data_IF_406600811656
#
_entry.id   IF_406600811656
#
_cell.length_a   1.000
_cell.length_b   1.000
_cell.length_c   1.000
_cell.angle_alpha   90.00
_cell.angle_beta   90.00
_cell.angle_gamma   90.00
#
_symmetry.space_group_name_H-M   'P 1'
#
loop_
_entity.id
_entity.type
_entity.pdbx_description
1 polymer ?
#
# COMPACT_ATOMS: atom_id res chain seq x y z
N UNK A 1 11.64 -19.89 27.30
CA UNK A 1 12.65 -20.75 26.29
C UNK A 1 12.27 -20.07 25.28
N UNK A 2 13.45 -19.84 24.51
CA UNK A 2 13.27 -19.12 23.19
C UNK A 2 13.30 -20.97 21.97
N UNK A 3 12.38 -21.12 21.60
CA UNK A 3 11.89 -22.18 20.83
C UNK A 3 13.40 -22.00 19.77
N UNK A 4 13.48 -23.37 19.06
CA UNK A 4 14.41 -23.57 17.94
C UNK A 4 13.68 -23.01 17.02
N UNK A 5 14.51 -22.46 15.94
CA UNK A 5 13.51 -21.93 14.94
C UNK A 5 13.29 -22.84 14.11
N UNK A 6 12.17 -22.80 13.54
CA UNK A 6 11.38 -23.04 12.77
C UNK A 6 12.07 -23.36 11.27
N UNK A 7 12.68 -24.61 10.63
CA UNK A 7 13.03 -24.85 9.71
C UNK A 7 12.33 -24.11 8.21
N UNK A 8 12.72 -22.99 7.21
CA UNK A 8 11.97 -22.42 6.35
C UNK A 8 12.52 -23.23 4.88
N UNK A 9 11.65 -23.26 4.28
CA UNK A 9 11.93 -23.67 2.69
C UNK A 9 11.62 -22.12 1.93
N UNK A 10 12.38 -21.65 1.17
CA UNK A 10 12.62 -20.41 0.65
C UNK A 10 12.59 -20.72 -0.97
N UNK A 11 11.81 -19.76 -1.56
CA UNK A 11 11.88 -20.30 -3.49
C UNK A 11 11.66 -18.76 -3.54
N UNK A 12 12.73 -18.32 -4.69
CA UNK A 12 13.18 -17.18 -5.06
C UNK A 12 14.69 -16.68 -4.75
N UNK A 13 15.16 -15.88 -4.85
CA UNK A 13 16.39 -15.22 -4.62
C UNK A 13 16.58 -13.79 -4.76
N UNK A 14 16.76 -13.20 -3.11
CA UNK A 14 16.81 -11.73 -3.01
C UNK A 14 17.82 -11.19 -3.89
N UNK A 15 17.30 -9.84 -4.64
CA UNK A 15 15.99 -8.96 -3.54
C UNK A 15 15.40 -9.37 -4.62
N UNK A 16 15.05 -10.07 -5.35
CA UNK A 16 13.61 -10.54 -6.20
C UNK A 16 13.00 -11.20 -4.53
N UNK A 17 11.11 -11.10 -5.05
CA UNK A 17 10.32 -12.08 -3.74
C UNK A 17 10.96 -13.00 -3.70
N UNK A 18 11.33 -13.44 -2.28
CA UNK A 18 11.09 -14.33 -1.76
C UNK A 18 9.95 -15.18 -1.00
N UNK A 19 9.12 -16.36 -1.46
CA UNK A 19 8.83 -16.69 -0.66
C UNK A 19 9.27 -18.07 0.22
N UNK A 20 8.69 -17.70 1.71
CA UNK A 20 9.01 -18.54 2.53
C UNK A 20 7.85 -19.06 3.39
N UNK A 21 7.78 -20.70 3.75
CA UNK A 21 7.22 -21.25 4.06
C UNK A 21 7.24 -22.66 5.64
N UNK A 22 6.57 -23.20 5.51
CA UNK A 22 6.93 -24.39 6.77
C UNK A 22 5.42 -25.23 7.04
N UNK A 23 5.38 -26.21 6.08
CA UNK A 23 4.00 -27.02 6.05
C UNK A 23 2.86 -26.29 5.24
N UNK A 24 2.59 -25.76 6.17
CA UNK A 24 0.95 -24.39 5.60
C UNK A 24 1.12 -23.03 5.90
N UNK A 25 2.11 -22.77 6.45
CA UNK A 25 2.38 -21.27 6.97
C UNK A 25 3.23 -20.78 5.49
N UNK A 26 2.70 -19.62 5.36
CA UNK A 26 3.67 -18.84 4.53
C UNK A 26 3.84 -17.79 4.43
N UNK A 27 4.99 -16.57 3.74
CA UNK A 27 4.76 -15.65 4.08
C UNK A 27 5.89 -15.34 3.00
N UNK A 28 6.10 -13.73 1.97
CA UNK A 28 6.33 -13.46 1.62
C UNK A 28 7.44 -12.06 1.65
N UNK A 29 8.78 -11.96 1.28
CA UNK A 29 9.70 -10.92 1.74
C UNK A 29 9.91 -10.72 0.25
N UNK A 30 9.81 -9.59 -0.19
CA UNK A 30 10.41 -8.58 -0.68
C UNK A 30 11.34 -7.49 -0.55
N UNK A 31 12.38 -6.92 -1.55
CA UNK A 31 12.29 -5.16 -0.84
C UNK A 31 11.49 -4.36 -1.02
N UNK A 32 11.40 -3.42 0.25
CA UNK A 32 10.65 -2.12 0.65
C UNK A 32 10.62 -1.72 -0.89
N UNK A 33 11.44 -0.78 -1.66
CA UNK A 33 11.69 0.04 -2.22
C UNK A 33 12.84 -0.42 -2.82
N UNK A 34 13.67 0.43 -3.83
CA UNK A 34 15.09 0.83 -4.45
C UNK A 34 15.94 1.57 -3.60
N UNK A 35 15.01 2.69 -2.68
CA UNK A 35 15.64 3.48 -1.79
C UNK A 35 16.51 3.41 -0.60
N UNK A 36 15.95 2.24 0.05
CA UNK A 36 16.10 1.70 1.70
C UNK A 36 16.78 0.15 1.30
N UNK A 37 17.46 0.05 2.30
CA UNK A 37 17.63 -1.18 2.84
C UNK A 37 17.11 -1.80 3.25
N UNK A 38 15.56 -1.96 2.54
CA UNK A 38 14.35 -2.61 3.92
C UNK A 38 13.72 -3.71 3.20
N UNK A 39 12.85 -4.44 4.05
CA UNK A 39 12.73 -5.73 3.11
C UNK A 39 10.84 -5.40 3.92
N UNK A 40 9.62 -5.36 2.97
CA UNK A 40 8.40 -5.77 3.32
C UNK A 40 8.20 -7.51 3.64
N UNK A 41 7.83 -7.78 4.58
CA UNK A 41 7.22 -8.96 5.09
C UNK A 41 6.08 -8.86 5.29
N UNK A 42 5.42 -9.99 4.18
CA UNK A 42 4.04 -10.32 4.54
C UNK A 42 3.77 -11.03 4.87
N UNK A 43 3.30 -11.71 6.11
CA UNK A 43 2.25 -13.10 6.40
C UNK A 43 1.16 -13.46 5.67
N UNK A 44 1.22 -14.37 5.18
CA UNK A 44 -0.07 -14.80 4.18
C UNK A 44 -1.28 -15.86 5.08
N UNK A 45 -0.20 -16.62 5.95
CA UNK A 45 -1.00 -17.91 6.68
C UNK A 45 0.48 -18.23 7.65
N UNK A 46 -0.03 -18.07 9.00
CA UNK A 46 0.98 -18.77 9.81
C UNK A 46 0.75 -18.11 11.46
N UNK A 47 1.58 -19.26 12.73
CA UNK A 47 1.78 -18.24 13.62
C UNK A 47 2.71 -17.52 14.00
N UNK A 48 2.78 -16.73 15.05
CA UNK A 48 3.51 -15.40 15.64
C UNK A 48 5.33 -16.54 15.25
N UNK A 49 5.59 -17.79 15.77
CA UNK A 49 6.57 -18.41 15.92
C UNK A 49 7.46 -18.40 14.03
N UNK A 50 6.57 -18.49 13.33
CA UNK A 50 6.73 -19.10 11.72
C UNK A 50 7.20 -16.94 11.08
N UNK A 51 6.41 -16.68 11.47
CA UNK A 51 6.51 -14.69 11.47
C UNK A 51 8.02 -14.91 12.11
N UNK A 52 8.02 -15.09 13.28
CA UNK A 52 9.61 -14.73 13.72
C UNK A 52 10.38 -14.95 12.78
N UNK A 53 10.20 -16.41 12.67
CA UNK A 53 11.78 -17.17 12.20
C UNK A 53 11.79 -16.52 10.33
N UNK A 54 10.52 -15.79 10.01
CA UNK A 54 10.76 -15.65 8.58
C UNK A 54 11.66 -13.99 8.45
N UNK A 55 10.98 -13.28 9.92
CA UNK A 55 11.95 -11.88 9.97
C UNK A 55 13.41 -12.11 10.17
N UNK A 56 13.64 -13.07 11.65
CA UNK A 56 15.10 -13.61 11.76
C UNK A 56 15.88 -14.30 10.51
N UNK A 57 15.59 -14.96 9.53
CA UNK A 57 16.26 -14.72 8.31
C UNK A 57 16.08 -13.62 7.65
N UNK A 58 15.03 -13.13 7.16
CA UNK A 58 15.46 -11.59 6.21
C UNK A 58 16.10 -10.30 6.59
N UNK A 59 16.34 -10.42 8.49
CA UNK A 59 17.04 -9.23 8.92
C UNK A 59 18.35 -9.92 8.52
N UNK A 60 18.70 -11.20 7.89
CA UNK A 60 19.91 -11.50 7.42
C UNK A 60 20.58 -10.87 5.94
N UNK A 61 19.01 -10.90 5.90
CA UNK A 61 19.28 -9.45 3.81
C UNK A 61 19.44 -8.50 4.00
N UNK A 62 18.93 -7.87 5.21
CA UNK A 62 18.28 -6.66 5.15
C UNK A 62 18.74 -5.77 7.01
N UNK A 63 18.66 -4.52 6.83
CA UNK A 63 19.13 -3.80 7.55
C UNK A 63 17.61 -3.71 8.85
N UNK A 64 16.69 -3.81 7.89
CA UNK A 64 14.78 -3.06 8.62
C UNK A 64 14.13 -4.14 7.93
N UNK A 65 13.00 -4.92 8.66
CA UNK A 65 12.32 -5.34 7.81
C UNK A 65 10.87 -5.30 9.02
N UNK A 66 9.74 -4.57 7.49
CA UNK A 66 8.70 -3.96 7.71
C UNK A 66 7.26 -5.34 7.52
N UNK A 67 6.50 -4.84 8.08
CA UNK A 67 5.30 -5.42 7.85
C UNK A 67 3.97 -4.59 7.17
N UNK A 68 3.44 -5.07 6.39
CA UNK A 68 2.15 -3.80 5.64
C UNK A 68 1.43 -3.67 6.73
N UNK A 69 0.79 -2.57 6.32
CA UNK A 69 -0.33 -1.78 7.35
C UNK A 69 -0.84 -2.84 7.77
N UNK A 70 -1.61 -2.73 9.22
CA UNK A 70 -2.22 -3.85 10.11
C UNK A 70 -3.66 -3.15 10.63
N UNK A 71 -4.50 -3.39 10.42
CA UNK A 71 -6.20 -3.34 11.95
C UNK A 71 -5.24 -3.58 12.68
N UNK A 72 -6.19 -2.62 13.94
CA UNK A 72 -5.32 -2.54 15.34
C UNK A 72 -6.53 -3.79 15.69
N UNK A 73 -5.76 -4.64 16.29
CA UNK A 73 -5.94 -6.16 16.76
C UNK A 73 -5.64 -7.44 16.24
N UNK A 74 -5.10 -6.88 14.43
CA UNK A 74 -4.39 -7.68 14.13
C UNK A 74 -2.93 -7.44 14.06
N UNK A 75 -2.37 -6.36 15.13
CA UNK A 75 -1.15 -6.56 15.42
C UNK A 75 -0.49 -7.56 16.18
N UNK A 76 -1.21 -7.85 17.28
CA UNK A 76 -0.81 -8.91 17.93
C UNK A 76 0.39 -10.19 17.46
N UNK A 77 -0.01 -10.80 16.40
CA UNK A 77 0.74 -11.66 15.94
C UNK A 77 2.25 -10.80 15.54
N UNK A 78 2.74 -9.63 15.27
CA UNK A 78 3.57 -8.95 14.55
C UNK A 78 4.30 -9.08 16.09
N UNK A 79 3.47 -8.42 17.26
CA UNK A 79 4.60 -7.86 18.14
C UNK A 79 4.61 -9.01 19.11
N UNK A 80 3.99 -10.35 19.20
CA UNK A 80 4.28 -11.59 19.49
C UNK A 80 5.57 -12.14 18.91
N UNK A 81 6.08 -12.21 17.66
CA UNK A 81 6.89 -12.33 17.08
C UNK A 81 8.13 -11.62 16.90
N UNK A 82 7.99 -10.22 18.05
CA UNK A 82 9.18 -9.15 18.09
C UNK A 82 9.26 -7.94 17.52
N UNK A 83 8.21 -7.59 16.69
CA UNK A 83 8.03 -7.11 16.46
C UNK A 83 8.04 -5.56 17.01
N UNK A 84 7.79 -4.27 16.80
CA UNK A 84 8.04 -3.19 17.61
C UNK A 84 6.48 -2.17 16.99
N UNK A 85 5.87 -1.52 16.85
CA UNK A 85 5.08 -0.88 16.26
C UNK A 85 6.06 0.67 16.41
N UNK A 86 5.99 0.76 14.82
CA UNK A 86 6.81 1.99 14.17
C UNK A 86 6.33 2.53 13.30
N UNK A 87 4.88 3.20 14.35
CA UNK A 87 4.58 3.97 13.50
C UNK A 87 2.82 3.81 12.97
N UNK A 88 1.59 5.04 12.65
CA UNK A 88 0.54 4.81 12.50
C UNK A 88 -0.08 5.46 11.20
N UNK A 89 -0.73 5.04 10.76
CA UNK A 89 -1.47 5.64 9.66
C UNK A 89 -2.78 5.98 9.32
N UNK A 90 -3.37 7.77 9.10
CA UNK A 90 -4.68 7.41 9.15
C UNK A 90 -5.36 6.99 8.37
N UNK A 91 -6.75 6.19 8.59
CA UNK A 91 -7.71 5.57 7.60
C UNK A 91 -8.31 6.36 7.82
N UNK A 92 -8.97 6.40 5.94
CA UNK A 92 -9.98 7.15 5.52
C UNK A 92 -11.46 5.91 5.34
N UNK A 93 -12.48 6.66 4.97
CA UNK A 93 -14.01 5.64 4.61
C UNK A 93 -14.92 6.67 3.87
N UNK A 94 -15.37 6.17 2.50
CA UNK A 94 -16.24 7.10 2.23
C UNK A 94 -17.50 5.72 1.80
N UNK A 95 -18.87 5.88 1.93
CA UNK A 95 -19.90 5.52 1.52
C UNK A 95 -20.55 5.34 0.03
N UNK A 96 -19.61 5.85 -0.94
CA UNK A 96 -19.70 5.61 -1.91
C UNK A 96 -21.38 6.63 -2.55
N UNK A 97 -22.22 7.63 -1.44
CA UNK A 97 -22.53 8.43 -1.71
C UNK A 97 -22.70 9.47 -2.04
N UNK A 98 -23.59 10.24 -2.60
CA UNK A 98 -23.51 12.01 -2.95
C UNK A 98 -21.83 12.25 -3.89
N UNK A 99 -21.61 11.57 -4.92
CA UNK A 99 -20.51 11.00 -5.99
C UNK A 99 -19.94 12.70 -7.01
N UNK A 100 -19.53 12.98 -6.60
CA UNK A 100 -19.28 14.45 -8.03
C UNK A 100 -18.48 13.74 -8.86
N UNK A 101 -18.86 13.76 -9.86
CA UNK A 101 -18.25 13.64 -11.08
C UNK A 101 -16.63 14.54 -11.53
N UNK A 102 -15.43 14.34 -11.35
CA UNK A 102 -14.12 14.99 -11.91
C UNK A 102 -14.36 16.28 -12.58
N UNK A 103 -14.07 17.47 -12.13
CA UNK A 103 -14.27 18.44 -13.04
C UNK A 103 -13.01 18.42 -14.07
N UNK A 104 -12.04 18.03 -13.86
CA UNK A 104 -10.87 17.31 -15.60
C UNK A 104 -10.78 16.03 -15.47
N UNK A 105 -10.64 15.73 -16.74
CA UNK A 105 -10.89 14.76 -17.87
C UNK A 105 -9.65 13.72 -16.81
N UNK A 106 -10.19 13.14 -16.30
CA UNK A 106 -9.28 11.14 -16.49
C UNK A 106 -9.57 10.33 -16.60
N UNK A 107 -8.49 9.60 -17.56
CA UNK A 107 -8.63 8.88 -18.43
C UNK A 107 -8.35 6.90 -17.52
N UNK A 108 -9.37 6.18 -17.95
CA UNK A 108 -8.67 4.83 -16.74
C UNK A 108 -7.79 4.10 -18.16
N UNK A 109 -6.86 3.78 -17.77
CA UNK A 109 -5.90 3.58 -18.43
C UNK A 109 -4.63 2.52 -17.68
N UNK A 110 -5.40 1.10 -17.57
CA UNK A 110 -4.68 -0.32 -17.07
C UNK A 110 -3.60 -0.41 -17.85
N UNK A 111 -3.29 -0.10 -18.40
CA UNK A 111 -1.99 -0.35 -19.82
C UNK A 111 -0.93 0.64 -19.82
N UNK A 112 -0.74 1.78 -18.76
CA UNK A 112 0.22 2.29 -18.65
C UNK A 112 1.18 1.81 -17.97
N UNK A 113 2.48 2.18 -18.34
CA UNK A 113 3.88 1.56 -18.16
C UNK A 113 4.26 2.09 -16.64
N UNK A 114 4.65 0.90 -15.97
CA UNK A 114 5.19 1.04 -14.39
C UNK A 114 5.68 1.60 -14.04
N UNK A 115 7.07 2.15 -15.05
CA UNK A 115 8.23 2.98 -14.77
C UNK A 115 7.97 4.28 -15.00
N UNK A 116 6.42 4.58 -15.74
CA UNK A 116 6.09 5.79 -15.63
C UNK A 116 5.32 6.27 -14.55
N UNK A 117 4.44 5.34 -13.90
CA UNK A 117 3.96 5.44 -12.41
C UNK A 117 4.91 5.81 -11.26
N UNK A 118 5.90 4.55 -11.49
CA UNK A 118 7.21 5.01 -10.24
C UNK A 118 7.68 6.17 -10.66
N UNK A 119 8.44 7.25 -11.48
CA UNK A 119 9.19 8.25 -11.68
C UNK A 119 8.02 9.25 -10.93
N UNK A 120 6.85 9.51 -11.52
CA UNK A 120 5.77 10.08 -10.31
C UNK A 120 5.96 9.94 -8.52
N UNK A 121 5.50 8.44 -8.44
CA UNK A 121 5.88 8.22 -7.56
C UNK A 121 7.37 8.12 -6.20
N UNK A 122 7.95 8.43 -7.40
CA UNK A 122 9.46 8.79 -6.51
C UNK A 122 9.91 10.20 -6.34
N UNK A 123 8.21 11.33 -6.97
CA UNK A 123 8.94 12.63 -7.47
C UNK A 123 7.96 12.87 -6.42
N UNK A 124 6.79 12.33 -5.89
CA UNK A 124 5.86 12.32 -4.73
C UNK A 124 5.81 12.50 -3.64
N UNK A 125 6.50 11.18 -3.20
CA UNK A 125 6.76 10.96 -1.88
C UNK A 125 8.11 10.52 -1.31
N UNK A 126 8.87 10.97 -0.42
CA UNK A 126 9.88 10.73 0.45
C UNK A 126 10.44 9.50 0.35
N UNK A 127 11.41 8.99 0.50
CA UNK A 127 12.05 7.59 0.18
C UNK A 127 11.57 6.37 1.16
N UNK A 128 11.17 6.81 2.52
CA UNK A 128 10.60 5.89 2.92
C UNK A 128 9.26 5.23 2.57
N UNK A 129 8.59 6.24 1.83
CA UNK A 129 7.08 6.25 1.51
C UNK A 129 6.87 5.71 0.17
N UNK A 130 8.09 5.89 -0.91
CA UNK A 130 7.50 5.11 -2.23
C UNK A 130 7.28 3.70 -2.40
N UNK A 131 6.75 3.50 -3.60
CA UNK A 131 6.39 2.12 -3.19
C UNK A 131 7.76 1.56 -4.03
N UNK A 132 8.39 1.59 -5.14
CA UNK A 132 9.03 1.21 -6.03
C UNK A 132 8.50 0.51 -7.01
N UNK A 133 9.28 -0.05 -8.12
CA UNK A 133 8.56 -1.00 -9.29
C UNK A 133 7.83 -1.79 -8.35
N UNK A 134 8.36 -2.94 -7.67
CA UNK A 134 7.42 -4.13 -7.91
C UNK A 134 6.00 -3.82 -6.44
N UNK A 135 6.71 -2.57 -5.29
CA UNK A 135 5.44 -2.22 -5.15
C UNK A 135 4.14 -1.54 -5.55
N UNK A 136 4.34 -0.97 -6.80
CA UNK A 136 3.37 -0.60 -7.68
C UNK A 136 3.06 -1.66 -8.48
N UNK A 137 3.55 -2.60 -8.80
CA UNK A 137 2.72 -3.93 -9.65
C UNK A 137 1.82 -4.71 -8.19
N UNK A 138 2.62 -4.66 -7.14
CA UNK A 138 1.55 -5.28 -6.12
C UNK A 138 0.75 -4.42 -5.82
N UNK A 139 0.77 -3.00 -5.93
CA UNK A 139 -1.05 -2.13 -5.58
C UNK A 139 -1.80 -2.68 -6.41
N UNK A 140 -1.56 -2.98 -7.87
CA UNK A 140 -2.42 -3.35 -8.95
C UNK A 140 -2.54 -4.76 -9.10
N UNK A 141 -2.15 -5.71 -8.56
CA UNK A 141 -2.19 -7.07 -8.37
C UNK A 141 -3.05 -7.28 -6.95
N UNK A 142 -2.76 -6.44 -5.63
CA UNK A 142 -3.34 -6.57 -4.89
C UNK A 142 -4.63 -7.28 -4.44
N UNK A 143 -5.71 -6.82 -5.51
CA UNK A 143 -7.02 -7.18 -5.28
C UNK A 143 -7.55 -7.78 -7.09
N UNK A 144 -8.64 -8.99 -6.95
CA UNK A 144 -9.11 -9.07 -7.87
C UNK A 144 -9.24 -8.55 -9.13
N UNK A 145 -9.61 -7.35 -8.79
CA UNK A 145 -9.56 -5.58 -9.65
C UNK A 145 -9.32 -4.87 -9.20
N UNK A 146 -8.58 -4.50 -10.37
CA UNK A 146 -8.08 -2.71 -10.20
C UNK A 146 -8.24 -2.23 -11.38
N UNK A 147 -7.89 -0.77 -11.09
CA UNK A 147 -8.14 0.09 -12.22
C UNK A 147 -6.71 1.32 -11.96
N UNK A 148 -6.23 1.52 -13.09
CA UNK A 148 -5.47 2.61 -12.63
C UNK A 148 -6.08 4.08 -13.59
N UNK A 149 -6.43 4.85 -12.61
CA UNK A 149 -6.68 6.00 -13.48
C UNK A 149 -5.67 7.27 -13.33
N UNK A 150 -5.28 7.80 -15.10
CA UNK A 150 -4.10 8.91 -15.08
C UNK A 150 -4.87 10.08 -15.34
N UNK A 151 -4.42 10.95 -14.89
CA UNK A 151 -4.06 11.95 -16.07
C UNK A 151 -3.24 12.49 -16.34
N UNK A 152 -3.32 12.83 -17.91
CA UNK A 152 -2.05 13.68 -19.12
C UNK A 152 -2.48 15.22 -19.37
N UNK A 153 -1.14 15.51 -18.94
CA UNK A 153 -0.89 17.07 -19.57
C UNK A 153 0.17 17.50 -20.29
N UNK A 154 -0.08 17.32 -21.62
CA UNK A 154 0.99 17.86 -22.92
C UNK A 154 1.23 16.45 -23.19
N UNK A 155 0.63 15.54 -23.75
CA UNK A 155 0.81 13.91 -23.97
C UNK A 155 1.47 13.23 -23.08
N UNK A 156 1.76 13.58 -21.55
CA UNK A 156 2.64 12.67 -20.71
C UNK A 156 1.84 12.89 -19.63
N UNK A 157 1.80 11.37 -18.95
CA UNK A 157 1.10 11.06 -17.30
C UNK A 157 1.88 11.95 -16.45
N UNK A 158 0.89 12.48 -16.02
CA UNK A 158 1.41 13.60 -14.77
C UNK A 158 0.98 13.27 -13.36
N UNK A 159 0.04 12.61 -13.54
CA UNK A 159 -0.57 11.78 -12.02
C UNK A 159 -1.68 10.44 -12.51
N UNK A 160 -1.66 9.93 -11.05
CA UNK A 160 -2.27 8.81 -11.23
C UNK A 160 -2.71 7.97 -10.05
N UNK A 161 -3.92 7.17 -10.15
CA UNK A 161 -4.41 6.64 -8.96
C UNK A 161 -4.75 4.88 -9.21
N UNK A 162 -4.43 4.39 -8.26
CA UNK A 162 -4.59 2.70 -8.14
C UNK A 162 -5.72 2.61 -7.04
N UNK A 163 -6.85 2.10 -8.00
CA UNK A 163 -8.25 1.83 -7.30
C UNK A 163 -8.59 0.39 -7.28
N UNK A 164 -8.55 -0.72 -6.22
CA UNK A 164 -8.79 -2.32 -6.15
C UNK A 164 -10.19 -2.27 -5.21
N UNK A 165 -10.57 -3.34 -5.60
CA UNK A 165 -12.09 -3.76 -5.15
C UNK A 165 -11.46 -5.15 -4.81
N UNK A 166 -11.90 -5.66 -3.50
CA UNK A 166 -11.78 -7.04 -2.83
C UNK A 166 -12.88 -7.41 -1.95
N UNK A 167 -13.57 -8.90 -1.73
CA UNK A 167 -14.02 -8.71 -0.69
C UNK A 167 -15.33 -7.75 -0.55
N UNK A 168 -15.89 -7.16 -1.37
CA UNK A 168 -16.84 -5.74 -1.17
C UNK A 168 -16.45 -4.83 -0.86
N UNK A 169 -14.99 -4.20 -0.41
CA UNK A 169 -14.56 -3.36 -0.12
C UNK A 169 -13.56 -2.63 -1.18
N UNK A 170 -13.53 -1.64 -1.18
CA UNK A 170 -12.69 -0.83 -2.04
C UNK A 170 -11.35 -0.20 -1.78
N UNK A 171 -10.73 -0.09 -2.15
CA UNK A 171 -9.34 0.35 -1.85
C UNK A 171 -8.71 1.54 -2.93
N UNK A 172 -8.47 2.90 -2.54
CA UNK A 172 -7.26 3.98 -3.15
C UNK A 172 -6.10 3.10 -2.43
N UNK A 173 -5.90 2.43 -3.16
CA UNK A 173 -4.39 1.99 -3.03
C UNK A 173 -2.98 3.04 -2.97
N UNK A 174 -2.74 4.21 -4.10
CA UNK A 174 -2.15 4.78 -4.13
C UNK A 174 -2.78 6.30 -5.47
N UNK A 175 -2.18 6.99 -4.88
CA UNK A 175 -2.27 8.24 -5.71
C UNK A 175 -1.35 9.40 -5.42
N UNK A 176 -0.81 9.65 -6.64
CA UNK A 176 0.29 10.90 -6.75
C UNK A 176 0.05 11.87 -8.16
N UNK A 177 0.07 12.66 -7.94
CA UNK A 177 0.28 13.78 -8.53
C UNK A 177 1.84 14.35 -8.82
N UNK A 178 2.33 14.37 -9.87
CA UNK A 178 3.78 14.89 -9.99
C UNK A 178 3.64 16.47 -8.89
N UNK A 179 4.85 16.88 -8.21
CA UNK A 179 5.08 18.21 -7.69
C UNK A 179 4.64 19.42 -8.49
N UNK A 180 5.31 19.07 -9.93
CA UNK A 180 5.02 20.71 -10.40
C UNK A 180 3.54 20.90 -11.11
N UNK A 181 2.89 20.06 -11.13
CA UNK A 181 1.17 19.84 -11.23
C UNK A 181 0.62 19.61 -10.05
N UNK A 182 0.58 19.73 -9.05
CA UNK A 182 -0.11 19.90 -7.67
C UNK A 182 -0.16 21.11 -7.57
N UNK A 183 -1.77 21.28 -6.73
CA UNK A 183 -2.67 22.48 -6.98
C UNK A 183 -3.70 22.85 -8.09
N UNK A 184 -3.36 22.41 -8.62
CA UNK A 184 -4.74 22.15 -9.87
C UNK A 184 -5.81 21.51 -9.95
N UNK A 185 -5.79 20.82 -9.05
CA UNK A 185 -7.22 20.15 -9.01
C UNK A 185 -7.06 18.58 -8.96
N UNK A 186 -5.88 18.26 -10.15
CA UNK A 186 -5.56 16.85 -10.35
C UNK A 186 -5.44 15.60 -9.52
N UNK A 187 -5.52 15.76 -7.93
CA UNK A 187 -5.38 14.70 -6.88
C UNK A 187 -7.01 14.42 -6.75
N UNK A 188 -7.68 15.77 -6.99
CA UNK A 188 -9.30 15.15 -6.60
C UNK A 188 -10.02 14.86 -7.70
N UNK A 189 -9.65 15.32 -8.95
CA UNK A 189 -10.19 14.30 -10.26
C UNK A 189 -9.67 13.30 -9.93
N UNK A 190 -8.71 12.88 -9.78
CA UNK A 190 -8.38 11.24 -9.45
C UNK A 190 -9.18 10.25 -8.42
N UNK A 191 -9.35 11.30 -7.15
CA UNK A 191 -10.31 10.63 -6.33
C UNK A 191 -11.69 10.52 -7.07
N UNK A 192 -12.08 11.46 -7.35
CA UNK A 192 -13.46 11.26 -7.59
C UNK A 192 -13.95 10.17 -8.76
N UNK A 193 -12.60 10.37 -9.67
CA UNK A 193 -12.63 9.01 -10.87
C UNK A 193 -12.61 7.40 -9.99
N UNK A 194 -11.60 7.10 -9.08
CA UNK A 194 -11.52 6.42 -8.18
C UNK A 194 -12.95 5.75 -7.40
N UNK A 195 -13.68 6.88 -6.74
CA UNK A 195 -14.95 6.65 -6.15
C UNK A 195 -15.69 6.15 -7.26
N UNK A 196 -16.11 7.35 -7.94
CA UNK A 196 -16.76 6.25 -9.35
C UNK A 196 -16.82 4.89 -9.42
N UNK A 197 -15.73 4.61 -9.98
CA UNK A 197 -15.21 3.69 -10.58
C UNK A 197 -15.77 2.36 -9.53
N UNK A 198 -15.14 2.68 -8.27
CA UNK A 198 -15.52 1.54 -7.52
C UNK A 198 -17.00 1.53 -7.01
N UNK A 199 -17.94 2.74 -7.10
CA UNK A 199 -19.52 2.49 -6.91
C UNK A 199 -19.84 1.43 -8.24
N UNK A 200 -19.70 1.58 -9.24
CA UNK A 200 -19.38 1.00 -10.14
C UNK A 200 -19.26 -0.53 -10.24
N UNK A 201 -18.72 -1.22 -9.62
CA UNK A 201 -17.94 -2.32 -8.83
C UNK A 201 -18.78 -2.61 -7.39
N UNK A 202 -20.14 -1.93 -7.23
CA UNK A 202 -21.09 -2.02 -6.19
C UNK A 202 -20.44 -3.20 -5.10
N UNK A 203 -19.18 -1.92 -4.68
CA UNK A 203 -18.94 -2.14 -3.44
C UNK A 203 -19.56 -0.80 -2.47
N UNK A 204 -19.51 -1.42 -1.54
CA UNK A 204 -20.14 -0.32 -0.04
C UNK A 204 -19.68 0.88 0.06
N UNK A 205 -17.95 0.71 0.34
CA UNK A 205 -17.10 1.33 0.64
C UNK A 205 -16.04 1.61 0.08
N UNK A 206 -15.22 2.68 0.29
CA UNK A 206 -13.68 2.54 -0.44
C UNK A 206 -13.22 3.22 1.05
N UNK A 207 -12.07 2.77 0.81
CA UNK A 207 -10.56 2.61 1.92
C UNK A 207 -9.74 3.73 1.02
N UNK A 208 -9.05 4.43 2.37
CA UNK A 208 -7.79 5.13 1.70
C UNK A 208 -7.10 5.57 2.81
N UNK A 209 -5.75 5.47 3.25
CA UNK A 209 -4.89 5.30 4.60
C UNK A 209 -3.67 6.69 3.61
N UNK A 210 -3.21 7.56 4.84
CA UNK A 210 -1.91 8.60 4.74
C UNK A 210 -1.20 8.54 5.56
N UNK A 211 -0.18 9.22 6.05
CA UNK A 211 0.62 9.51 7.20
C UNK A 211 -0.30 10.53 7.78
N UNK A 212 0.21 10.58 8.88
CA UNK A 212 -0.54 11.57 9.81
C UNK A 212 -0.12 13.20 9.98
N UNK A 213 1.10 13.45 9.34
CA UNK A 213 2.09 14.70 8.42
C UNK A 213 1.54 14.87 7.47
N UNK A 214 0.48 14.24 6.33
CA UNK A 214 0.24 14.14 4.82
C UNK A 214 -1.01 14.95 5.03
N UNK A 215 -1.07 16.20 5.83
CA UNK A 215 -2.18 16.80 5.72
C UNK A 215 -2.85 17.28 4.51
N UNK A 216 -2.10 17.54 3.28
CA UNK A 216 -2.53 18.06 2.28
C UNK A 216 -3.28 16.78 1.08
N UNK A 217 -3.18 15.51 1.36
CA UNK A 217 -3.99 14.34 1.51
C UNK A 217 -5.16 14.10 2.16
N UNK A 218 -5.12 14.07 3.57
CA UNK A 218 -5.84 14.35 4.71
C UNK A 218 -7.18 15.65 4.38
N UNK A 219 -6.63 16.68 4.60
CA UNK A 219 -7.48 17.36 3.54
C UNK A 219 -8.61 16.93 2.38
N UNK A 220 -7.63 16.73 1.49
CA UNK A 220 -8.95 16.06 -0.31
C UNK A 220 -9.40 15.20 0.23
N UNK A 221 -9.22 14.31 1.26
CA UNK A 221 -9.66 13.14 1.45
C UNK A 221 -11.27 13.61 2.34
N UNK A 222 -11.13 14.47 3.01
CA UNK A 222 -12.61 14.86 4.11
C UNK A 222 -12.97 15.78 3.00
N UNK A 223 -12.38 16.89 2.55
CA UNK A 223 -13.19 17.29 1.25
C UNK A 223 -14.17 16.73 0.49
N UNK A 224 -13.46 15.69 -0.14
CA UNK A 224 -14.41 14.67 -0.92
C UNK A 224 -15.18 14.09 0.06
N UNK A 225 -15.70 14.03 1.29
CA UNK A 225 -16.41 13.43 1.93
C UNK A 225 -16.35 12.17 2.35
N UNK A 226 -14.85 11.49 2.71
CA UNK A 226 -14.11 10.66 3.19
C UNK A 226 -13.92 11.39 4.75
N UNK A 227 -14.57 10.30 5.68
CA UNK A 227 -14.21 10.22 7.28
C UNK A 227 -13.13 9.18 7.83
N UNK A 228 -12.49 9.90 8.75
CA UNK A 228 -11.74 9.37 9.41
C UNK A 228 -11.97 7.94 10.55
N UNK A 229 -11.43 7.15 10.51
CA UNK A 229 -11.52 5.70 11.35
C UNK A 229 -10.47 6.11 12.04
N UNK A 230 -11.35 6.17 13.55
CA UNK A 230 -10.91 6.94 14.66
C UNK A 230 -9.49 5.71 15.01
N UNK A 231 -10.01 4.26 14.56
CA UNK A 231 -8.52 3.24 14.57
C UNK A 231 -7.51 3.48 13.88
N UNK A 232 -7.36 4.01 12.60
CA UNK A 232 -5.94 3.69 12.03
C UNK A 232 -5.59 2.60 11.40
N UNK A 233 -4.49 2.25 11.35
CA UNK A 233 -3.61 1.67 10.65
C UNK A 233 -2.37 1.50 11.40
N UNK A 234 -1.64 0.20 11.36
CA UNK A 234 -0.09 0.21 12.88
C UNK A 234 0.92 -0.66 11.72
N UNK A 235 1.69 0.29 11.70
CA UNK A 235 2.54 -0.10 11.12
C UNK A 235 3.99 -1.01 11.91
N UNK A 236 4.60 -2.10 11.67
CA UNK A 236 5.54 -2.88 12.72
C UNK A 236 6.57 -3.21 11.83
N UNK A 237 7.96 -3.27 12.83
CA UNK A 237 9.49 -3.36 12.13
C UNK A 237 10.00 -4.60 13.29
N UNK A 238 10.71 -5.05 12.85
CA UNK A 238 11.55 -5.56 12.72
C UNK A 238 12.77 -5.55 12.75
N UNK A 239 13.61 -5.76 13.81
CA UNK A 239 15.23 -5.23 13.76
C UNK A 239 16.02 -6.40 14.40
N UNK A 240 17.38 -6.83 14.12
CA UNK A 240 18.09 -7.40 14.56
C UNK A 240 18.66 -7.00 15.39
#
# INVERSE_FOLDING_TARGET
>A
MAGRPERLKKRGDWPAPVALSNGFARAVARPWNEDIPAASLRLERGSWRFLRSCAEEVSGWTDTVHSPATLPGSGEVWRTAGFIEDGRLLLFEHSLTGLRAPTIPVDENPGVEVDRLNQIDRRSFPPRWRLGRLGLEESVSATNRAMIHTFTDGGEVVGFAVTGVALGVGYLQRLAVDPDRQGAGIGRALVQASLRWARRRRVMTLLVNTQPDNDEAAGLYRSEGFREVAAGLQLWTYRR
#
